data_IF_867114632135
#
_entry.id   IF_867114632135
#
_cell.length_a   1.000
_cell.length_b   1.000
_cell.length_c   1.000
_cell.angle_alpha   90.00
_cell.angle_beta   90.00
_cell.angle_gamma   90.00
#
_symmetry.space_group_name_H-M   'P 1'
#
loop_
_entity.id
_entity.type
_entity.pdbx_description
1 polymer ?
#
# COMPACT_ATOMS: atom_id res chain seq x y z
N UNK A 1 -5.86 11.46 2.96
CA UNK A 1 -6.20 10.06 3.85
C UNK A 1 -6.91 10.20 4.25
N UNK A 2 -8.38 10.69 4.34
CA UNK A 2 -9.00 11.05 5.52
C UNK A 2 -9.70 9.38 6.87
N UNK A 3 -9.63 8.60 5.77
CA UNK A 3 -10.28 7.19 6.49
C UNK A 3 -8.76 6.59 7.15
N UNK A 4 -7.85 6.94 6.58
CA UNK A 4 -6.83 6.13 7.59
C UNK A 4 -6.30 7.06 9.03
N UNK A 5 -6.30 8.23 8.77
CA UNK A 5 -6.77 9.36 9.74
C UNK A 5 -7.99 9.10 10.83
N UNK A 6 -9.05 8.41 10.87
CA UNK A 6 -10.01 7.70 11.14
C UNK A 6 -9.87 6.47 11.59
N UNK A 7 -9.38 5.69 11.44
CA UNK A 7 -8.81 4.24 11.77
C UNK A 7 -8.25 4.67 13.22
N UNK A 8 -6.99 5.48 12.64
CA UNK A 8 -5.84 5.65 13.68
C UNK A 8 -6.30 6.54 15.14
N UNK A 9 -7.68 7.40 14.81
CA UNK A 9 -8.06 7.99 15.72
C UNK A 9 -8.90 7.18 16.79
N UNK A 10 -9.44 6.12 16.73
CA UNK A 10 -10.10 5.47 17.16
C UNK A 10 -9.04 3.98 17.90
N UNK A 11 -8.09 4.11 17.43
CA UNK A 11 -7.23 3.13 17.78
C UNK A 11 -7.22 1.51 17.48
N UNK A 12 -8.45 1.36 16.38
CA UNK A 12 -8.94 0.47 15.56
C UNK A 12 -8.06 -0.47 14.19
N UNK A 13 -8.29 -1.61 14.42
CA UNK A 13 -7.28 -1.75 13.41
C UNK A 13 -7.58 -1.51 12.11
N UNK A 14 -6.74 -1.45 10.76
CA UNK A 14 -7.40 -1.45 9.44
C UNK A 14 -5.91 -2.44 8.66
N UNK A 15 -7.19 -3.01 7.92
CA UNK A 15 -6.46 -3.96 7.03
C UNK A 15 -6.03 -3.48 5.59
N UNK A 16 -4.92 -3.10 5.52
CA UNK A 16 -4.83 -2.63 4.10
C UNK A 16 -4.40 -4.32 3.37
N UNK A 17 -5.33 -4.67 1.81
CA UNK A 17 -4.69 -6.20 1.72
C UNK A 17 -4.99 -5.74 -0.02
N UNK A 18 -3.92 -6.40 -0.84
CA UNK A 18 -3.57 -6.62 -1.96
C UNK A 18 -3.91 -7.92 -2.34
N UNK A 19 -5.01 -8.54 -2.85
CA UNK A 19 -4.96 -9.84 -3.12
C UNK A 19 -4.54 -10.78 -4.78
N UNK A 20 -3.65 -9.86 -5.25
CA UNK A 20 -3.42 -10.47 -6.46
C UNK A 20 -1.94 -9.43 -6.36
N UNK A 21 -0.81 -9.87 -5.33
CA UNK A 21 0.08 -8.60 -4.75
C UNK A 21 1.32 -8.89 -5.16
N UNK A 22 1.59 -10.06 -6.56
CA UNK A 22 2.86 -10.26 -7.40
C UNK A 22 3.75 -9.87 -6.71
N UNK A 23 4.33 -9.49 -6.94
CA UNK A 23 5.98 -8.81 -6.06
C UNK A 23 5.87 -8.13 -5.18
N UNK A 24 4.50 -7.93 -4.45
CA UNK A 24 4.43 -7.01 -3.74
C UNK A 24 4.51 -5.02 -3.16
N UNK A 25 4.92 -4.94 -4.59
CA UNK A 25 5.77 -3.48 -5.20
C UNK A 25 4.18 -2.63 -4.24
N UNK A 26 3.02 -2.66 -4.81
CA UNK A 26 1.71 -1.22 -4.10
C UNK A 26 2.29 -1.64 -2.79
N UNK A 27 1.86 -2.63 -2.21
CA UNK A 27 1.78 -2.30 -0.53
C UNK A 27 3.47 -1.71 -0.32
N UNK A 28 4.76 -1.93 -0.75
CA UNK A 28 5.67 -1.49 0.02
C UNK A 28 6.07 -0.04 -0.23
N UNK A 29 5.56 0.42 -1.48
CA UNK A 29 4.82 1.74 -1.88
C UNK A 29 3.61 2.86 -0.71
N UNK A 30 2.88 2.06 -0.57
CA UNK A 30 1.88 2.51 0.57
C UNK A 30 2.41 2.62 2.18
N UNK A 31 3.14 1.33 2.24
CA UNK A 31 3.95 1.75 3.33
C UNK A 31 5.49 2.28 3.35
N UNK A 32 6.07 2.87 2.52
CA UNK A 32 6.63 3.63 2.35
C UNK A 32 6.23 5.35 2.46
N UNK A 33 4.79 5.65 2.02
CA UNK A 33 4.08 6.67 2.33
C UNK A 33 3.69 6.87 3.41
N UNK A 34 3.28 5.35 4.05
CA UNK A 34 2.84 5.80 6.07
C UNK A 34 3.95 5.90 6.86
N UNK A 35 4.90 5.21 6.30
CA UNK A 35 6.38 5.58 7.58
C UNK A 35 6.77 6.93 6.73
N UNK A 36 6.15 7.50 6.28
CA UNK A 36 6.72 8.79 5.55
C UNK A 36 8.30 8.76 5.00
N UNK A 37 8.62 7.94 4.42
CA UNK A 37 9.90 7.18 4.05
C UNK A 37 10.41 8.01 2.67
N UNK A 38 11.40 9.49 2.74
CA UNK A 38 11.59 9.70 1.40
C UNK A 38 11.77 9.00 0.21
N UNK A 39 11.26 8.85 -1.14
CA UNK A 39 11.65 8.24 -2.20
C UNK A 39 13.49 8.47 -2.75
N UNK A 40 13.70 6.90 -2.53
CA UNK A 40 15.18 7.17 -2.77
C UNK A 40 15.73 5.68 -2.54
N UNK A 41 17.44 5.82 -2.65
CA UNK A 41 17.99 4.81 -1.62
C UNK A 41 19.10 5.54 -1.37
N UNK A 42 19.30 5.68 0.00
CA UNK A 42 20.93 6.25 0.49
C UNK A 42 21.74 5.97 -0.18
N UNK A 43 22.28 4.76 -0.36
CA UNK A 43 23.48 4.12 -0.99
C UNK A 43 23.55 4.49 -2.37
N UNK A 44 21.91 5.02 -2.79
CA UNK A 44 22.21 5.23 -4.36
C UNK A 44 23.08 6.65 -4.34
N UNK A 45 24.29 6.28 -4.94
CA UNK A 45 25.19 7.87 -5.86
C UNK A 45 24.17 8.28 -7.28
N UNK A 46 23.81 9.28 -7.08
CA UNK A 46 22.94 10.24 -7.85
C UNK A 46 23.76 10.80 -8.98
N UNK A 47 23.24 10.77 -10.36
CA UNK A 47 24.39 10.88 -11.33
C UNK A 47 24.70 12.92 -11.39
N UNK A 48 24.23 13.45 -10.74
CA UNK A 48 24.58 14.86 -9.74
C UNK A 48 25.84 15.44 -9.00
N UNK A 49 26.04 13.79 -8.61
CA UNK A 49 27.43 13.79 -7.81
C UNK A 49 28.20 13.72 -8.91
N UNK A 50 28.59 13.98 -9.93
CA UNK A 50 29.79 13.79 -10.66
C UNK A 50 29.50 15.42 -11.11
N UNK A 51 28.56 16.13 -10.65
CA UNK A 51 29.01 17.41 -11.82
C UNK A 51 30.10 18.39 -11.11
N UNK A 52 30.75 19.29 -11.70
CA UNK A 52 31.60 19.91 -10.58
C UNK A 52 31.33 21.01 -10.11
N UNK A 53 30.23 21.06 -9.77
CA UNK A 53 29.60 21.97 -8.62
C UNK A 53 28.80 21.36 -7.46
N UNK A 54 28.95 20.05 -7.86
CA UNK A 54 28.47 19.34 -6.45
C UNK A 54 29.03 19.04 -5.29
N UNK A 55 29.01 20.01 -4.26
CA UNK A 55 29.26 20.27 -2.98
C UNK A 55 28.67 19.10 -1.92
N UNK A 56 29.62 17.66 -1.94
CA UNK A 56 29.75 16.42 -1.05
C UNK A 56 28.85 16.75 0.27
N UNK A 57 29.74 17.75 1.08
CA UNK A 57 29.27 18.07 2.57
C UNK A 57 28.48 18.48 2.52
N UNK A 58 27.72 19.62 1.85
CA UNK A 58 26.23 20.00 1.85
C UNK A 58 25.37 18.60 1.63
N UNK A 59 25.53 18.30 0.37
CA UNK A 59 24.60 17.04 0.30
C UNK A 59 24.49 15.96 1.49
N UNK A 60 25.29 15.74 1.62
CA UNK A 60 25.87 14.63 3.30
C UNK A 60 24.92 15.33 4.68
N UNK A 61 25.66 16.65 4.66
CA UNK A 61 24.51 17.41 5.35
C UNK A 61 23.16 17.37 5.32
N UNK A 62 22.83 17.88 4.06
CA UNK A 62 20.76 17.64 3.74
C UNK A 62 20.57 15.88 4.03
N UNK A 63 20.89 14.92 3.55
CA UNK A 63 20.78 14.06 3.68
C UNK A 63 20.77 13.58 5.63
N UNK A 64 21.97 13.85 6.36
CA UNK A 64 22.00 13.68 7.46
C UNK A 64 20.70 14.33 8.33
N UNK A 65 20.04 15.21 7.48
CA UNK A 65 18.88 15.96 8.29
C UNK A 65 17.55 15.68 7.91
N UNK A 66 17.83 14.28 7.05
CA UNK A 66 16.17 13.52 6.46
C UNK A 66 15.32 12.63 7.29
N UNK A 67 14.72 13.11 7.88
CA UNK A 67 14.01 12.09 9.20
C UNK A 67 12.69 11.51 8.84
N UNK A 68 12.35 10.20 8.75
CA UNK A 68 10.97 10.23 8.31
C UNK A 68 10.01 10.03 9.63
N UNK A 69 8.70 10.64 9.50
CA UNK A 69 8.15 10.88 10.01
C UNK A 69 6.60 10.21 9.86
N UNK A 70 6.72 8.71 10.51
CA UNK A 70 5.67 8.07 10.15
C UNK A 70 4.17 8.30 10.97
N UNK A 71 3.36 7.66 9.97
CA UNK A 71 1.65 8.12 10.47
C UNK A 71 1.40 7.46 11.61
N UNK A 72 0.45 8.95 12.28
CA UNK A 72 0.07 8.36 14.20
C UNK A 72 -0.67 6.77 14.50
N UNK A 73 -2.02 6.60 13.35
CA UNK A 73 -1.83 5.31 13.18
C UNK A 73 -1.79 4.47 13.09
N UNK A 74 -0.08 3.93 12.56
CA UNK A 74 0.80 3.34 12.21
C UNK A 74 0.65 1.80 12.42
N UNK A 75 0.66 1.68 13.68
CA UNK A 75 0.71 0.42 14.70
C UNK A 75 -0.72 -0.51 14.19
N UNK A 76 -1.72 0.28 14.09
CA UNK A 76 -2.75 -0.27 14.11
C UNK A 76 -3.59 -0.62 12.64
N UNK A 77 -2.17 -0.28 11.78
CA UNK A 77 -1.90 -1.23 10.32
C UNK A 77 -2.04 -2.44 9.97
N UNK A 78 -2.47 -2.98 9.46
CA UNK A 78 -1.81 -4.52 9.01
C UNK A 78 -2.25 -4.64 7.26
N UNK A 79 -0.82 -4.49 6.79
CA UNK A 79 -0.42 -5.10 5.79
C UNK A 79 -0.47 -6.22 4.88
N UNK A 80 -1.44 -6.60 4.19
CA UNK A 80 -1.25 -8.01 3.56
C UNK A 80 -1.41 -8.02 2.11
N UNK A 81 -0.77 -8.82 1.33
CA UNK A 81 -0.63 -9.37 0.03
C UNK A 81 -0.87 -10.63 -0.09
N UNK A 82 -1.96 -11.42 -0.81
CA UNK A 82 -1.76 -12.55 -1.54
C UNK A 82 -1.49 -12.35 -2.84
N UNK A 83 -1.19 -14.18 -3.01
CA UNK A 83 -0.72 -13.85 -4.28
C UNK A 83 -1.01 -15.79 -4.48
N UNK A 84 -1.83 -16.22 -6.08
CA UNK A 84 -2.17 -17.64 -6.09
C UNK A 84 -1.24 -17.85 -7.10
N UNK A 85 -0.46 -17.27 -7.75
CA UNK A 85 1.03 -17.69 -8.53
C UNK A 85 2.12 -17.64 -7.78
N UNK A 86 2.83 -19.69 -8.01
CA UNK A 86 4.05 -20.22 -7.12
C UNK A 86 5.08 -18.45 -7.11
N UNK A 87 5.61 -18.70 -6.00
CA UNK A 87 6.53 -17.98 -6.00
C UNK A 87 6.82 -16.65 -5.74
N UNK A 88 5.06 -15.88 -6.26
CA UNK A 88 5.01 -14.50 -6.26
C UNK A 88 5.03 -13.72 -4.68
N UNK A 89 4.61 -14.70 -3.65
CA UNK A 89 4.80 -14.56 -2.21
C UNK A 89 5.95 -14.02 -1.85
N UNK A 90 6.78 -15.40 -2.31
CA UNK A 90 8.15 -15.64 -1.98
C UNK A 90 9.25 -13.98 -2.37
N UNK A 91 9.02 -13.93 -3.31
CA UNK A 91 9.36 -12.29 -3.99
C UNK A 91 8.85 -11.29 -3.38
N UNK A 92 8.06 -11.41 -2.86
CA UNK A 92 7.35 -10.18 -2.32
C UNK A 92 8.53 -10.28 -0.76
N UNK A 93 8.11 -10.98 -0.19
CA UNK A 93 9.01 -11.40 0.88
C UNK A 93 10.55 -10.84 0.71
N UNK A 94 11.02 -11.46 -0.25
CA UNK A 94 12.64 -11.02 -0.90
C UNK A 94 12.51 -9.34 -0.99
N UNK A 95 11.53 -8.68 -1.46
CA UNK A 95 11.07 -6.94 -1.93
C UNK A 95 10.52 -6.37 -0.08
N UNK A 96 10.25 -7.09 0.89
CA UNK A 96 9.99 -6.62 2.07
C UNK A 96 11.57 -6.72 2.91
N UNK A 97 12.30 -7.50 2.50
CA UNK A 97 13.55 -7.40 2.86
C UNK A 97 14.54 -6.73 2.51
N UNK A 98 14.81 -6.25 1.46
CA UNK A 98 15.05 -5.35 0.67
C UNK A 98 14.87 -3.83 0.85
N UNK A 99 13.29 -3.72 1.29
CA UNK A 99 12.42 -2.08 1.87
C UNK A 99 13.08 -2.15 2.96
N UNK A 100 13.27 -3.14 3.89
CA UNK A 100 13.74 -2.92 5.33
C UNK A 100 14.90 -2.56 5.30
N UNK A 101 16.09 -3.16 5.03
CA UNK A 101 17.49 -3.02 4.74
C UNK A 101 17.52 -0.65 3.78
N UNK A 102 16.16 -0.22 3.44
CA UNK A 102 16.69 0.46 2.98
C UNK A 102 16.13 2.03 3.77
N UNK A 103 15.26 1.69 4.87
CA UNK A 103 14.55 2.66 5.90
C UNK A 103 15.63 3.33 5.86
N UNK A 104 15.24 4.56 6.11
CA UNK A 104 16.00 5.68 6.95
C UNK A 104 15.54 5.69 8.31
N UNK A 105 16.48 5.93 8.99
CA UNK A 105 16.31 6.16 10.12
C UNK A 105 14.70 6.81 11.12
N UNK A 106 14.19 6.04 11.65
CA UNK A 106 12.71 6.34 12.41
C UNK A 106 13.16 7.37 12.84
N UNK A 107 12.21 8.53 13.65
CA UNK A 107 12.52 9.25 14.94
C UNK A 107 12.00 8.09 16.17
N UNK A 108 13.10 7.65 16.79
CA UNK A 108 13.18 7.21 17.89
C UNK A 108 12.29 8.51 19.04
N UNK A 109 10.83 7.85 18.81
CA UNK A 109 9.75 8.84 19.91
C UNK A 109 10.39 8.81 20.86
N UNK A 110 11.07 10.55 21.20
CA UNK A 110 11.68 11.18 22.63
C UNK A 110 11.53 10.52 23.65
N UNK A 111 11.95 9.01 23.76
CA UNK A 111 11.98 8.13 25.03
C UNK A 111 13.95 7.82 24.74
N UNK A 112 14.40 8.24 26.00
CA UNK A 112 15.39 8.28 26.80
C UNK A 112 16.82 7.67 25.69
N UNK A 113 18.04 8.21 25.52
CA UNK A 113 19.17 7.67 26.00
C UNK A 113 19.05 6.40 26.63
N UNK A 114 19.31 5.51 25.69
CA UNK A 114 20.06 4.12 26.87
C UNK A 114 21.35 4.30 26.84
N UNK A 115 21.94 4.57 28.08
CA UNK A 115 23.45 3.55 28.43
C UNK A 115 23.73 2.60 27.81
N UNK A 116 24.67 2.92 26.86
CA UNK A 116 25.41 1.54 26.03
C UNK A 116 26.38 1.00 27.21
N UNK A 117 25.01 -0.40 27.92
CA UNK A 117 25.66 -1.42 28.47
C UNK A 117 26.37 -2.57 27.18
N UNK A 118 27.70 -2.24 27.43
CA UNK A 118 28.29 -3.66 26.91
C UNK A 118 28.45 -4.94 27.36
N UNK A 119 27.40 -5.69 26.64
CA UNK A 119 27.58 -7.44 27.36
C UNK A 119 26.87 -8.17 25.83
N UNK A 120 27.95 -8.85 25.49
CA UNK A 120 28.34 -9.38 24.47
C UNK A 120 27.73 -10.64 23.99
N UNK A 121 26.20 -10.33 23.91
CA UNK A 121 25.01 -11.27 23.23
C UNK A 121 24.95 -11.18 22.08
N UNK A 122 25.38 -12.35 21.19
CA UNK A 122 24.46 -12.78 20.11
C UNK A 122 23.48 -12.20 19.64
N UNK A 123 23.08 -10.73 18.95
CA UNK A 123 21.11 -10.89 19.39
C UNK A 123 20.54 -11.66 17.84
N UNK A 124 19.55 -12.14 19.07
CA UNK A 124 18.57 -13.20 18.49
C UNK A 124 17.97 -13.13 17.79
N UNK A 125 16.99 -13.46 16.33
CA UNK A 125 16.40 -13.56 15.40
C UNK A 125 15.44 -11.83 15.41
N UNK A 126 16.64 -11.61 15.11
CA UNK A 126 15.60 -9.98 15.16
C UNK A 126 14.09 -9.66 14.71
N UNK A 127 13.65 -8.78 15.46
CA UNK A 127 12.43 -8.68 15.71
C UNK A 127 12.07 -7.72 14.15
N UNK A 128 10.62 -7.90 13.62
CA UNK A 128 10.76 -6.95 12.62
C UNK A 128 10.94 -5.05 12.99
N UNK A 129 11.38 -4.79 12.58
CA UNK A 129 12.13 -3.48 12.73
C UNK A 129 10.72 -2.23 12.47
N UNK A 130 9.54 -3.09 11.92
CA UNK A 130 8.17 -2.08 11.38
C UNK A 130 7.85 -2.21 12.44
N UNK A 131 6.56 -0.61 12.48
CA UNK A 131 6.04 -0.69 13.54
C UNK A 131 4.64 -0.93 13.25
N UNK A 132 4.42 -1.96 12.03
CA UNK A 132 3.02 -2.51 11.88
C UNK A 132 3.57 -3.92 11.05
N UNK A 133 2.38 -4.83 11.16
CA UNK A 133 2.16 -6.51 10.17
C UNK A 133 2.60 -5.90 9.23
N UNK A 134 3.18 -6.95 8.42
CA UNK A 134 3.39 -7.37 6.72
C UNK A 134 3.50 -8.54 6.59
N UNK A 135 2.77 -9.19 5.83
CA UNK A 135 2.30 -9.98 5.59
C UNK A 135 2.01 -10.49 4.15
N UNK A 136 2.87 -11.47 3.70
CA UNK A 136 2.55 -11.94 2.08
C UNK A 136 2.23 -13.48 2.36
N UNK A 137 1.62 -14.15 1.56
CA UNK A 137 0.80 -15.40 1.81
C UNK A 137 0.53 -15.60 0.18
N UNK A 138 0.74 -17.00 0.12
CA UNK A 138 0.93 -18.09 -1.09
C UNK A 138 -0.73 -18.28 -1.02
N UNK A 139 -1.46 -17.65 -1.36
CA UNK A 139 -3.06 -18.19 -1.00
C UNK A 139 -3.91 -17.18 -2.34
N UNK A 140 -4.85 -18.25 -2.82
CA UNK A 140 -6.14 -17.69 -3.36
C UNK A 140 -6.87 -16.83 -2.56
N UNK A 141 -7.03 -15.55 -3.23
CA UNK A 141 -7.94 -14.63 -2.40
C UNK A 141 -9.64 -14.63 -2.20
N UNK A 142 -10.05 -16.02 -3.06
CA UNK A 142 -10.90 -15.87 -2.36
C UNK A 142 -11.64 -16.97 -1.20
N UNK A 143 -10.62 -18.18 -0.82
CA UNK A 143 -11.05 -18.33 0.88
C UNK A 143 -10.01 -17.60 2.18
N UNK A 144 -9.07 -16.94 1.12
CA UNK A 144 -8.38 -15.62 2.25
C UNK A 144 -9.27 -14.54 2.99
N UNK A 145 -10.45 -14.43 1.95
CA UNK A 145 -10.98 -13.04 2.32
C UNK A 145 -12.00 -13.92 3.57
N UNK A 146 -12.13 -14.95 3.75
CA UNK A 146 -13.38 -15.53 4.72
C UNK A 146 -12.39 -15.11 5.62
N UNK A 147 -11.58 -15.14 6.34
CA UNK A 147 -10.64 -14.54 7.22
C UNK A 147 -10.14 -13.15 7.84
N UNK A 148 -10.77 -12.38 6.44
CA UNK A 148 -11.25 -10.87 7.26
C UNK A 148 -12.66 -10.53 7.50
N UNK A 149 -13.39 -11.34 7.66
CA UNK A 149 -14.75 -11.16 8.04
C UNK A 149 -14.94 -10.44 9.32
N UNK A 150 -15.41 -9.27 9.64
CA UNK A 150 -15.88 -8.42 10.96
C UNK A 150 -14.63 -7.49 10.57
N UNK A 151 -13.35 -8.02 9.78
CA UNK A 151 -12.05 -6.51 9.79
C UNK A 151 -12.14 -5.46 8.87
N UNK A 152 -12.68 -4.17 9.26
CA UNK A 152 -12.24 -3.35 8.61
C UNK A 152 -11.03 -3.28 7.30
N UNK A 153 -11.51 -3.36 6.21
CA UNK A 153 -10.46 -3.43 5.09
C UNK A 153 -10.64 -2.91 4.21
N UNK A 154 -9.02 -2.21 3.78
CA UNK A 154 -9.23 -0.93 2.66
C UNK A 154 -8.47 -2.62 1.13
N UNK A 155 -9.16 -2.94 0.27
CA UNK A 155 -8.41 -3.26 -0.68
C UNK A 155 -7.79 -2.16 -1.92
N UNK A 156 -6.54 -2.49 -2.57
CA UNK A 156 -5.34 -1.98 -2.64
C UNK A 156 -5.09 -3.00 -3.81
N UNK A 157 -5.10 -2.66 -5.28
CA UNK A 157 -4.77 -4.44 -6.08
C UNK A 157 -4.17 -3.21 -7.53
N UNK A 158 -3.54 -4.03 -8.04
CA UNK A 158 -3.12 -3.58 -9.54
C UNK A 158 -3.32 -4.55 -9.98
N UNK A 159 -4.41 -4.51 -11.19
CA UNK A 159 -4.99 -5.28 -12.60
C UNK A 159 -4.25 -5.17 -13.74
N UNK A 160 -3.06 -3.97 -13.72
CA UNK A 160 -1.99 -4.39 -14.64
C UNK A 160 -1.38 -5.82 -14.93
N UNK A 161 -0.73 -6.03 -14.09
CA UNK A 161 0.03 -7.68 -14.12
C UNK A 161 -0.54 -8.79 -14.07
N UNK A 162 -2.08 -8.82 -13.35
CA UNK A 162 -2.72 -9.78 -12.54
C UNK A 162 -2.68 -10.49 -14.10
N UNK A 163 -3.16 -12.10 -13.61
CA UNK A 163 -2.89 -13.25 -14.73
C UNK A 163 -4.14 -13.29 -16.07
N UNK A 164 -4.59 -12.05 -16.17
CA UNK A 164 -5.54 -12.15 -17.67
C UNK A 164 -6.69 -12.22 -16.97
N UNK A 165 -7.59 -11.97 -17.33
CA UNK A 165 -9.37 -11.99 -17.26
C UNK A 165 -9.79 -12.46 -16.01
N UNK A 166 -9.34 -13.72 -16.28
CA UNK A 166 -9.90 -14.32 -14.75
C UNK A 166 -9.51 -13.74 -13.58
N UNK A 167 -8.72 -13.22 -12.75
CA UNK A 167 -8.48 -12.46 -11.80
C UNK A 167 -9.46 -11.22 -11.71
N UNK A 168 -9.11 -10.55 -12.60
CA UNK A 168 -10.37 -9.41 -13.00
C UNK A 168 -11.70 -10.12 -12.32
N UNK A 169 -12.03 -10.64 -13.19
CA UNK A 169 -14.15 -11.99 -12.74
C UNK A 169 -13.64 -12.47 -11.38
N UNK A 170 -12.72 -13.09 -10.90
CA UNK A 170 -12.22 -13.06 -9.33
C UNK A 170 -12.30 -12.04 -8.58
N UNK A 171 -12.08 -10.93 -8.47
CA UNK A 171 -12.23 -9.43 -7.88
C UNK A 171 -13.77 -9.64 -8.25
N UNK A 172 -14.33 -9.02 -8.80
CA UNK A 172 -15.66 -8.84 -9.04
C UNK A 172 -16.31 -9.62 -8.05
N UNK A 173 -15.97 -11.42 -8.73
CA UNK A 173 -16.98 -12.11 -7.86
C UNK A 173 -16.83 -12.09 -6.13
N UNK A 174 -15.65 -11.73 -5.94
CA UNK A 174 -14.94 -11.80 -3.93
C UNK A 174 -15.61 -10.79 -3.58
N UNK A 175 -15.89 -9.06 -4.15
CA UNK A 175 -16.70 -8.50 -3.88
C UNK A 175 -17.65 -8.36 -3.40
N UNK A 176 -18.25 -8.90 -4.50
CA UNK A 176 -19.84 -9.10 -4.51
C UNK A 176 -20.29 -9.88 -3.50
N UNK A 177 -19.56 -10.91 -2.94
CA UNK A 177 -20.03 -11.95 -1.93
C UNK A 177 -20.23 -11.19 -0.57
N UNK A 178 -19.18 -9.94 -0.51
CA UNK A 178 -19.71 -9.57 0.56
C UNK A 178 -19.03 -9.67 1.82
N UNK A 179 -18.19 -10.40 1.59
CA UNK A 179 -17.10 -11.79 3.16
C UNK A 179 -16.37 -10.26 3.78
N UNK A 180 -16.01 -9.32 3.69
CA UNK A 180 -15.59 -8.40 5.03
C UNK A 180 -15.97 -7.29 4.74
N UNK A 181 -15.91 -6.44 5.81
CA UNK A 181 -15.92 -5.19 5.86
C UNK A 181 -15.45 -4.34 5.15
N UNK A 182 -15.03 -4.11 3.91
CA UNK A 182 -14.81 -3.03 2.92
C UNK A 182 -14.94 -2.14 3.06
N UNK A 183 -14.11 -0.81 3.60
CA UNK A 183 -14.15 0.44 3.68
C UNK A 183 -13.66 1.35 2.83
N UNK A 184 -13.68 0.39 1.38
CA UNK A 184 -12.86 1.18 0.03
C UNK A 184 -12.42 0.27 -0.91
N UNK A 185 -12.48 0.16 -1.83
CA UNK A 185 -11.97 -0.72 -2.91
C UNK A 185 -11.66 0.26 -3.80
N UNK A 186 -9.96 0.10 -4.27
CA UNK A 186 -8.74 0.89 -5.19
C UNK A 186 -8.30 -0.13 -6.32
N UNK A 187 -8.72 -0.03 -7.50
CA UNK A 187 -7.66 -0.70 -8.24
C UNK A 187 -7.20 -0.08 -9.42
N UNK A 188 -5.66 -0.62 -10.00
CA UNK A 188 -5.53 -0.04 -11.17
C UNK A 188 -5.66 -0.75 -12.38
N UNK A 189 -5.79 -0.30 -13.20
CA UNK A 189 -6.81 -1.52 -14.96
C UNK A 189 -5.83 -0.07 -15.84
N UNK A 190 -6.17 -0.96 -16.51
CA UNK A 190 -5.66 -0.48 -17.99
C UNK A 190 -6.81 0.25 -18.67
N UNK A 191 -7.80 -0.72 -18.97
CA UNK A 191 -9.07 -0.01 -19.38
C UNK A 191 -10.35 -0.17 -18.34
N UNK A 192 -10.87 1.40 -18.22
CA UNK A 192 -12.00 1.16 -17.33
C UNK A 192 -13.20 0.88 -17.51
N UNK A 193 -13.89 0.80 -18.64
CA UNK A 193 -15.15 -0.07 -19.43
C UNK A 193 -14.34 -1.80 -19.02
N UNK A 194 -13.41 -1.75 -19.78
CA UNK A 194 -13.38 -3.26 -19.28
C UNK A 194 -13.41 -4.16 -17.75
N UNK A 195 -12.88 -3.24 -17.49
CA UNK A 195 -12.48 -3.46 -15.66
C UNK A 195 -13.98 -3.98 -15.23
N UNK A 196 -14.75 -2.51 -15.62
CA UNK A 196 -16.49 -2.71 -15.17
C UNK A 196 -17.28 -3.82 -15.79
N UNK A 197 -16.85 -4.35 -16.73
CA UNK A 197 -17.60 -5.24 -17.80
C UNK A 197 -17.07 -6.66 -17.01
N UNK A 198 -15.80 -6.75 -16.94
CA UNK A 198 -15.28 -8.20 -16.51
C UNK A 198 -15.59 -8.30 -14.64
N UNK A 199 -15.69 -7.25 -13.95
CA UNK A 199 -15.93 -7.71 -12.53
C UNK A 199 -17.27 -7.05 -12.49
N UNK A 200 -18.16 -6.80 -13.34
CA UNK A 200 -19.82 -6.65 -12.67
C UNK A 200 -19.97 -5.42 -11.96
N UNK A 201 -18.82 -4.57 -12.17
CA UNK A 201 -19.02 -3.58 -10.84
C UNK A 201 -19.13 -2.07 -11.37
N UNK A 202 -19.98 -1.25 -10.48
CA UNK A 202 -19.60 0.05 -11.18
C UNK A 202 -18.58 0.91 -10.51
N UNK A 203 -17.49 1.12 -11.10
CA UNK A 203 -16.52 1.69 -11.02
C UNK A 203 -16.59 3.07 -10.89
N UNK A 204 -15.67 4.01 -9.96
CA UNK A 204 -15.40 5.38 -10.28
C UNK A 204 -14.11 5.86 -10.33
N UNK A 205 -14.13 6.14 -12.06
CA UNK A 205 -12.72 6.33 -11.90
C UNK A 205 -12.27 8.06 -11.43
N UNK A 206 -10.98 8.06 -10.33
CA UNK A 206 -10.57 8.87 -9.45
C UNK A 206 -9.58 9.05 -9.97
N UNK A 207 -8.72 8.89 -11.00
CA UNK A 207 -7.42 9.02 -11.74
C UNK A 207 -6.82 8.40 -12.96
N UNK A 208 -6.42 9.46 -14.42
CA UNK A 208 -6.41 8.49 -15.28
C UNK A 208 -4.29 9.38 -15.27
N UNK A 209 -3.65 7.99 -15.80
CA UNK A 209 -2.53 8.62 -15.86
C UNK A 209 -1.70 7.44 -16.98
N UNK A 210 -0.60 7.95 -17.59
CA UNK A 210 0.26 6.97 -18.25
C UNK A 210 0.93 6.23 -17.48
N UNK A 211 1.45 4.58 -17.74
CA UNK A 211 2.27 3.46 -17.20
C UNK A 211 2.86 2.98 -18.34
N UNK A 212 4.59 3.18 -18.45
CA UNK A 212 4.45 2.78 -19.75
C UNK A 212 4.41 3.01 -21.19
N UNK A 213 3.78 4.53 -21.30
CA UNK A 213 3.25 4.65 -22.39
C UNK A 213 2.22 4.07 -23.09
N UNK A 214 1.30 3.53 -21.47
CA UNK A 214 0.08 3.05 -21.46
C UNK A 214 -1.06 4.22 -20.93
N UNK A 215 -2.24 4.22 -21.39
CA UNK A 215 -2.99 4.78 -20.29
C UNK A 215 -3.51 4.03 -19.48
N UNK A 216 -3.53 4.36 -17.92
CA UNK A 216 -4.27 3.56 -17.18
C UNK A 216 -5.14 4.81 -15.88
N UNK A 217 -6.19 3.93 -15.32
CA UNK A 217 -7.07 4.50 -14.41
C UNK A 217 -6.89 4.07 -13.03
N UNK A 218 -6.65 4.93 -12.13
CA UNK A 218 -7.59 4.49 -10.99
C UNK A 218 -8.67 4.15 -10.24
N UNK A 219 -9.37 3.26 -10.17
CA UNK A 219 -10.69 2.96 -9.53
C UNK A 219 -11.20 3.19 -8.35
N UNK A 220 -12.09 3.52 -8.23
CA UNK A 220 -12.81 3.66 -6.96
C UNK A 220 -14.28 2.86 -6.94
N UNK A 221 -14.16 2.14 -5.69
CA UNK A 221 -15.86 1.00 -5.66
C UNK A 221 -16.10 1.30 -3.94
N UNK A 222 -17.71 1.57 -3.73
CA UNK A 222 -17.93 1.97 -2.79
C UNK A 222 -18.92 0.97 -2.07
N UNK A 223 -18.76 -0.10 -2.78
CA UNK A 223 -20.23 -1.10 -2.45
C UNK A 223 -21.65 -0.66 -2.77
N UNK A 224 -21.83 0.18 -3.14
CA UNK A 224 -23.09 0.20 -3.74
C UNK A 224 -23.39 -1.00 -5.29
N UNK A 225 -24.05 -1.64 -4.70
CA UNK A 225 -24.09 -2.37 -6.20
C UNK A 225 -25.33 -1.67 -6.78
N UNK A 226 -25.61 -1.65 -8.07
CA UNK A 226 -26.30 -0.71 -9.02
C UNK A 226 -28.11 -1.82 -8.83
N UNK A 227 -28.28 -1.66 -7.10
CA UNK A 227 -29.62 -2.01 -6.96
C UNK A 227 -30.38 -0.50 -7.28
N UNK A 228 -31.45 -0.39 -8.21
CA UNK A 228 -31.41 0.28 -9.58
C UNK A 228 -31.73 1.06 -8.40
N UNK A 229 -30.79 2.67 -8.06
CA UNK A 229 -31.27 3.64 -7.59
C UNK A 229 -32.72 4.01 -7.57
N UNK A 230 -33.93 4.26 -6.58
CA UNK A 230 -34.84 5.64 -7.34
C UNK A 230 -34.05 6.75 -7.25
N UNK A 231 -34.50 7.63 -8.36
CA UNK A 231 -34.11 8.36 -8.55
C UNK A 231 -33.71 9.38 -7.51
N UNK A 232 -32.75 10.13 -7.39
CA UNK A 232 -32.63 11.23 -6.54
C UNK A 232 -31.77 11.02 -4.98
N UNK A 233 -30.06 11.42 -5.14
CA UNK A 233 -29.68 11.87 -4.24
C UNK A 233 -27.96 11.81 -4.92
N UNK A 234 -27.59 12.59 -5.58
CA UNK A 234 -26.61 12.97 -6.48
C UNK A 234 -25.41 13.65 -4.95
N UNK A 235 -24.56 12.97 -4.94
CA UNK A 235 -23.19 13.32 -3.83
C UNK A 235 -22.66 14.73 -4.45
N UNK A 236 -22.49 15.50 -3.64
CA UNK A 236 -22.01 16.57 -4.15
C UNK A 236 -20.63 16.82 -4.23
N UNK A 237 -20.72 17.00 -5.76
CA UNK A 237 -19.05 16.87 -6.65
C UNK A 237 -18.35 17.96 -5.78
N UNK A 238 -17.39 17.69 -5.29
CA UNK A 238 -16.41 18.25 -4.85
C UNK A 238 -15.58 18.51 -6.03
N UNK A 239 -15.91 19.75 -6.67
CA UNK A 239 -14.61 20.48 -7.74
C UNK A 239 -13.53 20.69 -7.15
N UNK A 240 -12.49 19.64 -7.26
CA UNK A 240 -10.92 20.27 -7.09
C UNK A 240 -10.42 21.30 -7.79
N UNK A 241 -10.64 22.40 -7.42
CA UNK A 241 -10.03 24.03 -8.01
C UNK A 241 -9.10 23.66 -7.85
N UNK A 242 -8.42 23.74 -9.53
CA UNK A 242 -6.46 23.70 -9.40
C UNK A 242 -6.17 24.73 -9.03
N UNK A 243 -5.24 24.98 -8.27
CA UNK A 243 -3.92 25.96 -8.43
C UNK A 243 -3.20 25.86 -8.27
#
# INVERSE_FOLDING_TARGET
>A
MPRLAAAAAGGDELVLWDPFCGSGILLLEALGVVLGQPPGDRARRYPFAAFPCHAESEYAGFLAGLRAAPHPGLSGLTLLGTDGAGGEAERARRNLRRFERRLWPLRAGGGREADASADGAPPAASASVLPCSVRFEEAAAAPFARGLVGRPTLVLTSLLHSAGDAAVSQLGRLLQQRQADWRGVFCVASDAEDAKQQTGLEWTTELRFLNRGRWAALLQWTGHGNRGSPAGIRPASRSWARR
#
